data_IF_396666144270
#
_entry.id   IF_396666144270
#
_cell.length_a   1.000
_cell.length_b   1.000
_cell.length_c   1.000
_cell.angle_alpha   90.00
_cell.angle_beta   90.00
_cell.angle_gamma   90.00
#
_symmetry.space_group_name_H-M   'P 1'
#
loop_
_entity.id
_entity.type
_entity.pdbx_description
1 polymer ?
#
# COMPACT_ATOMS: atom_id res chain seq x y z
N UNK A 1 3.60 -22.51 35.80
CA UNK A 1 2.79 -23.43 34.22
C UNK A 1 2.17 -21.59 33.89
N UNK A 2 2.54 -20.35 33.57
CA UNK A 2 1.49 -19.25 33.00
C UNK A 2 0.86 -19.59 31.94
N UNK A 3 -0.35 -19.97 31.33
CA UNK A 3 -0.67 -20.03 29.78
C UNK A 3 -0.58 -18.44 29.45
N UNK A 4 0.40 -18.41 28.75
CA UNK A 4 0.33 -16.96 27.85
C UNK A 4 -0.90 -17.03 26.93
N UNK A 5 -2.43 -16.20 27.53
CA UNK A 5 -3.26 -16.02 26.65
C UNK A 5 -3.09 -15.52 25.58
N UNK A 6 -2.06 -14.23 25.76
CA UNK A 6 -1.81 -13.03 24.59
C UNK A 6 -0.93 -13.43 23.16
N UNK A 7 -1.06 -14.79 23.27
CA UNK A 7 0.10 -14.85 22.17
C UNK A 7 -0.90 -15.53 20.66
N UNK A 8 -1.86 -15.88 20.79
CA UNK A 8 -2.28 -16.71 20.05
C UNK A 8 -3.84 -15.80 19.81
N UNK A 9 -4.56 -15.53 20.85
CA UNK A 9 -6.53 -14.53 20.43
C UNK A 9 -6.12 -13.02 19.60
N UNK A 10 -4.98 -12.33 19.86
CA UNK A 10 -4.40 -11.47 19.59
C UNK A 10 -3.51 -10.88 18.32
N UNK A 11 -2.96 -12.47 18.14
CA UNK A 11 -2.34 -12.30 16.68
C UNK A 11 -2.99 -13.06 15.16
N UNK A 12 -4.37 -13.50 15.33
CA UNK A 12 -4.62 -13.46 14.42
C UNK A 12 -5.74 -12.70 13.73
N UNK A 13 -6.32 -12.37 13.88
CA UNK A 13 -7.06 -11.03 14.29
C UNK A 13 -6.44 -9.64 13.40
N UNK A 14 -5.87 -9.46 12.28
CA UNK A 14 -5.64 -8.61 11.25
C UNK A 14 -6.98 -7.52 10.93
N UNK A 15 -7.26 -6.92 11.94
CA UNK A 15 -8.38 -6.07 12.01
C UNK A 15 -8.13 -5.19 10.73
N UNK A 16 -9.49 -5.04 10.07
CA UNK A 16 -9.13 -4.42 8.52
C UNK A 16 -9.75 -3.16 8.57
N UNK A 17 -9.72 -2.03 8.59
CA UNK A 17 -10.16 -0.93 8.41
C UNK A 17 -10.31 -0.36 7.17
N UNK A 18 -11.09 0.95 6.81
CA UNK A 18 -11.12 1.39 5.69
C UNK A 18 -10.64 2.74 5.85
N UNK A 19 -9.94 3.63 4.90
CA UNK A 19 -10.32 5.07 5.10
C UNK A 19 -10.44 5.62 3.77
N UNK A 20 -10.76 6.57 3.58
CA UNK A 20 -10.22 7.69 2.64
C UNK A 20 -9.31 8.45 2.51
N UNK A 21 -8.26 8.79 2.10
CA UNK A 21 -7.18 9.95 2.30
C UNK A 21 -7.14 11.21 0.88
N UNK A 22 -7.42 11.64 0.81
CA UNK A 22 -7.30 12.96 -0.55
C UNK A 22 -7.62 11.97 -1.98
N UNK A 23 -8.95 11.45 -1.36
CA UNK A 23 -9.51 10.79 -2.52
C UNK A 23 -9.05 9.31 -2.77
N UNK A 24 -8.34 9.34 -2.54
CA UNK A 24 -7.52 7.34 -2.62
C UNK A 24 -8.56 6.67 -1.18
N UNK A 25 -9.19 5.49 -1.27
CA UNK A 25 -9.54 4.65 -0.94
C UNK A 25 -8.53 2.96 -0.43
N UNK A 26 -8.35 3.24 0.76
CA UNK A 26 -7.61 2.28 1.29
C UNK A 26 -8.32 1.17 1.90
N UNK A 27 -8.03 -0.15 2.08
CA UNK A 27 -7.68 -0.89 3.51
C UNK A 27 -6.53 -0.90 4.09
N UNK A 28 -6.42 -1.05 5.32
CA UNK A 28 -5.48 -1.26 6.04
C UNK A 28 -5.06 -2.23 7.37
N UNK A 29 -4.44 -2.81 7.34
CA UNK A 29 -4.93 -4.13 8.30
C UNK A 29 -3.59 -4.32 9.10
N UNK A 30 -2.74 -3.27 9.80
CA UNK A 30 -1.44 -3.07 10.35
C UNK A 30 -1.68 -3.39 11.76
N UNK A 31 -1.40 -4.86 12.69
CA UNK A 31 -1.26 -4.91 13.79
C UNK A 31 0.08 -4.79 14.44
N UNK A 32 0.60 -3.88 14.80
CA UNK A 32 2.14 -3.71 16.02
C UNK A 32 2.66 -5.35 16.16
N UNK A 33 4.13 -5.20 15.71
CA UNK A 33 4.97 -6.22 16.38
C UNK A 33 4.98 -7.81 15.63
N UNK A 34 4.25 -8.33 14.03
CA UNK A 34 4.46 -9.00 13.86
C UNK A 34 5.70 -8.25 12.41
N UNK A 35 6.52 -9.68 11.92
CA UNK A 35 7.38 -9.33 11.02
C UNK A 35 6.70 -9.25 9.67
N UNK A 36 7.07 -8.24 9.46
CA UNK A 36 6.75 -7.62 8.01
C UNK A 36 5.60 -7.02 7.93
N UNK A 37 4.88 -6.26 9.09
CA UNK A 37 3.83 -5.72 9.14
C UNK A 37 3.51 -4.45 8.85
N UNK A 38 4.76 -3.94 8.31
CA UNK A 38 4.46 -2.22 8.37
C UNK A 38 3.61 -1.96 6.71
N UNK A 39 3.70 -2.95 6.13
CA UNK A 39 2.98 -3.11 4.68
C UNK A 39 1.97 -3.15 4.87
N UNK A 40 1.26 -3.13 6.01
CA UNK A 40 -0.46 -3.22 6.16
C UNK A 40 -0.77 -1.63 6.66
N UNK A 41 -0.05 -0.29 6.44
CA UNK A 41 -0.67 0.72 6.94
C UNK A 41 -0.32 2.13 5.74
N UNK A 42 -0.54 2.90 5.62
CA UNK A 42 -0.50 4.24 5.43
C UNK A 42 0.23 5.23 6.32
N UNK A 43 1.19 5.32 5.83
CA UNK A 43 2.57 6.02 6.88
C UNK A 43 2.41 7.45 6.30
N UNK A 44 2.78 8.54 6.86
CA UNK A 44 2.76 10.08 6.31
C UNK A 44 4.01 10.23 5.65
N UNK A 45 4.87 9.49 5.54
CA UNK A 45 6.12 9.44 4.88
C UNK A 45 5.18 9.57 3.39
N UNK A 46 4.31 8.73 2.86
CA UNK A 46 3.95 8.67 1.63
C UNK A 46 2.80 9.74 1.61
N UNK A 47 2.40 10.50 2.13
CA UNK A 47 1.60 11.49 2.33
C UNK A 47 2.54 12.90 2.18
N UNK A 48 3.73 13.08 2.85
CA UNK A 48 5.20 13.62 2.38
C UNK A 48 5.38 13.55 1.13
N UNK A 49 5.54 12.36 0.69
CA UNK A 49 6.31 12.56 -0.11
C UNK A 49 4.97 12.63 -1.58
N UNK A 50 4.32 12.35 -1.55
CA UNK A 50 2.86 13.01 -2.69
C UNK A 50 2.96 14.39 -2.35
N UNK A 51 3.25 15.00 -1.63
CA UNK A 51 2.68 16.70 -1.20
C UNK A 51 4.39 17.07 -1.99
N UNK A 52 5.35 16.73 -2.02
CA UNK A 52 6.35 16.93 -2.34
C UNK A 52 6.89 16.99 -4.30
N UNK A 53 5.78 16.15 -4.99
CA UNK A 53 5.84 15.63 -6.28
C UNK A 53 4.32 15.79 -6.97
N UNK A 54 3.86 16.25 -6.65
CA UNK A 54 1.85 16.40 -7.01
C UNK A 54 1.96 16.86 -7.88
N UNK A 55 2.85 18.07 -7.90
CA UNK A 55 2.86 19.17 -9.18
C UNK A 55 3.58 18.64 -10.12
N UNK A 56 4.31 18.01 -10.02
CA UNK A 56 5.34 17.45 -11.76
C UNK A 56 4.15 16.63 -12.49
N UNK A 57 4.41 16.81 -13.90
CA UNK A 57 3.81 16.48 -15.01
C UNK A 57 3.74 15.25 -15.27
N UNK A 58 3.12 14.44 -14.18
CA UNK A 58 3.48 12.59 -14.37
C UNK A 58 2.71 12.35 -15.36
N UNK A 59 1.65 12.84 -16.30
CA UNK A 59 1.41 11.81 -17.59
C UNK A 59 1.56 11.29 -18.47
N UNK A 60 1.83 10.14 -19.04
CA UNK A 60 2.71 9.28 -19.96
C UNK A 60 3.95 9.16 -18.91
N UNK A 61 4.75 9.52 -18.07
CA UNK A 61 5.92 9.13 -17.39
C UNK A 61 6.09 7.73 -16.73
N UNK A 62 6.79 6.99 -16.86
CA UNK A 62 7.28 5.57 -16.17
C UNK A 62 7.41 5.73 -14.93
N UNK A 63 6.93 4.75 -14.22
CA UNK A 63 7.37 5.36 -12.63
C UNK A 63 7.80 3.97 -12.06
N UNK A 64 8.63 3.51 -11.19
CA UNK A 64 8.84 2.10 -10.26
C UNK A 64 8.89 2.77 -9.12
N UNK A 65 8.15 2.51 -8.10
CA UNK A 65 8.11 2.41 -6.89
C UNK A 65 8.05 1.25 -5.77
N UNK A 66 9.01 1.49 -5.13
CA UNK A 66 9.87 0.07 -4.23
C UNK A 66 9.07 0.12 -2.81
N UNK A 67 8.76 -0.58 -2.42
CA UNK A 67 8.33 -0.45 -1.29
C UNK A 67 6.57 0.32 -1.02
N UNK A 68 5.60 -0.29 -2.32
CA UNK A 68 4.22 0.00 -2.54
C UNK A 68 3.35 0.00 -1.03
N UNK A 69 3.61 -0.81 0.05
CA UNK A 69 2.99 -0.88 0.62
C UNK A 69 1.14 -1.31 0.37
N UNK A 70 0.22 -0.33 1.09
CA UNK A 70 -1.05 -0.37 1.17
C UNK A 70 -1.35 0.10 -0.46
N UNK A 71 0.10 1.01 -1.00
CA UNK A 71 -0.19 1.53 -2.78
C UNK A 71 -0.98 2.97 -2.84
N UNK A 72 -1.16 3.73 -1.45
CA UNK A 72 -1.40 5.29 -1.72
C UNK A 72 -0.61 6.27 -3.00
N UNK A 73 0.76 5.80 -2.98
CA UNK A 73 1.51 6.48 -4.00
C UNK A 73 0.76 5.96 -5.46
N UNK A 74 1.04 4.72 -5.47
CA UNK A 74 0.88 4.29 -6.72
C UNK A 74 -0.53 4.32 -7.15
N UNK A 75 -1.64 4.54 -6.47
CA UNK A 75 -3.21 5.05 -6.72
C UNK A 75 -3.05 6.68 -7.54
N UNK A 76 -2.63 7.58 -6.45
CA UNK A 76 -2.03 8.80 -6.98
C UNK A 76 -1.40 9.09 -8.42
N UNK A 77 -0.55 8.78 -8.09
CA UNK A 77 0.61 8.58 -9.27
C UNK A 77 -0.47 8.44 -10.98
N UNK A 78 -0.84 7.12 -10.69
CA UNK A 78 -1.80 6.74 -11.74
C UNK A 78 -2.98 7.15 -12.09
N UNK A 79 -3.86 7.71 -10.93
CA UNK A 79 -4.64 9.04 -11.25
C UNK A 79 -4.26 10.42 -12.03
N UNK A 80 -3.17 10.42 -11.97
CA UNK A 80 -2.26 11.56 -12.63
C UNK A 80 -1.52 11.13 -14.03
N UNK A 81 -2.27 10.02 -14.51
CA UNK A 81 -1.74 9.48 -15.77
C UNK A 81 -0.48 9.01 -15.85
N UNK A 82 0.65 8.51 -14.98
CA UNK A 82 1.64 7.67 -14.96
C UNK A 82 1.00 6.22 -14.89
N UNK A 83 2.11 5.57 -15.90
CA UNK A 83 2.51 4.50 -16.04
C UNK A 83 3.59 3.58 -14.86
N UNK A 84 2.69 3.25 -13.85
CA UNK A 84 3.31 2.70 -12.63
C UNK A 84 3.29 1.35 -12.70
N UNK A 85 5.04 0.34 -12.15
CA UNK A 85 4.89 -0.24 -11.46
C UNK A 85 5.31 0.06 -10.12
N UNK A 86 4.09 -0.87 -9.45
CA UNK A 86 4.07 -0.50 -8.12
C UNK A 86 4.33 -2.07 -7.45
N UNK A 87 6.02 -2.06 -6.78
CA UNK A 87 6.17 -3.63 -6.16
C UNK A 87 6.54 -3.10 -4.62
N UNK A 88 6.51 -4.76 -3.68
CA UNK A 88 6.62 -4.63 -2.68
C UNK A 88 7.60 -5.99 -2.19
N UNK A 89 8.01 -5.80 -1.27
CA UNK A 89 8.64 -7.13 -0.98
C UNK A 89 8.46 -8.63 -0.07
N UNK A 90 6.69 -7.78 0.70
CA UNK A 90 6.17 -8.85 1.16
C UNK A 90 5.20 -9.15 0.70
N UNK A 91 4.73 -10.28 0.83
CA UNK A 91 3.34 -10.73 -0.05
C UNK A 91 1.99 -10.41 0.68
N UNK A 92 1.89 -10.38 1.98
CA UNK A 92 0.90 -9.66 2.37
C UNK A 92 0.22 -8.27 2.01
N UNK A 93 1.69 -7.65 1.89
CA UNK A 93 1.33 -5.91 1.37
C UNK A 93 1.04 -5.95 -0.19
N UNK A 94 2.07 -7.00 -1.08
CA UNK A 94 1.69 -7.22 -2.18
C UNK A 94 -0.18 -7.82 -2.57
N UNK A 95 -0.59 -8.86 -1.08
CA UNK A 95 -2.25 -8.60 -1.26
C UNK A 95 -2.83 -7.38 -1.26
N UNK A 96 -2.74 -6.81 -0.27
CA UNK A 96 -3.21 -5.25 -0.15
C UNK A 96 -2.86 -4.52 -1.11
N UNK A 97 -2.09 -4.26 -1.93
CA UNK A 97 -1.81 -3.08 -2.57
C UNK A 97 -2.98 -3.69 -4.04
N UNK A 98 -2.97 -4.86 -4.11
CA UNK A 98 -3.73 -5.34 -5.28
C UNK A 98 -4.96 -4.73 -5.19
N UNK A 99 -5.52 -5.34 -3.80
CA UNK A 99 -6.82 -4.80 -3.20
C UNK A 99 -7.50 -3.22 -3.39
N UNK A 100 -6.61 -2.37 -3.17
CA UNK A 100 -6.91 -1.24 -2.78
C UNK A 100 -6.71 -0.82 -4.42
N UNK A 101 -5.37 -1.32 -5.33
CA UNK A 101 -5.61 -0.84 -6.84
C UNK A 101 -7.08 -0.98 -7.24
N UNK A 102 -7.57 -1.84 -6.83
CA UNK A 102 -9.07 -2.09 -7.80
C UNK A 102 -10.00 -1.58 -7.19
N UNK A 103 -9.57 -1.24 -5.81
CA UNK A 103 -11.13 -0.68 -4.94
C UNK A 103 -10.84 1.35 -5.60
N UNK A 104 -9.32 1.24 -6.11
CA UNK A 104 -9.61 3.06 -6.68
C UNK A 104 -9.92 2.96 -7.99
N UNK A 105 -10.43 1.18 -8.95
CA UNK A 105 -10.54 1.81 -10.41
C UNK A 105 -9.12 1.63 -10.90
N UNK A 106 -8.16 1.57 -10.65
CA UNK A 106 -6.82 1.29 -11.14
C UNK A 106 -6.30 0.07 -11.79
N UNK A 107 -5.87 0.20 -12.92
CA UNK A 107 -6.09 -0.89 -13.90
C UNK A 107 -4.98 -0.84 -14.88
N UNK A 108 -4.66 -2.31 -15.52
CA UNK A 108 -3.77 -2.26 -16.74
C UNK A 108 -4.11 -1.27 -17.95
N UNK A 109 -3.37 -0.78 -18.35
CA UNK A 109 -2.24 -0.57 -18.02
C UNK A 109 -1.54 0.71 -17.22
N UNK A 110 -2.44 1.42 -16.57
CA UNK A 110 -1.94 2.52 -16.01
C UNK A 110 -0.88 2.39 -14.99
N UNK A 111 -1.72 0.60 -14.41
CA UNK A 111 -0.70 0.47 -12.99
C UNK A 111 -0.08 -1.41 -13.27
N UNK A 112 0.98 -1.77 -12.80
CA UNK A 112 1.59 -3.51 -12.62
C UNK A 112 1.82 -3.47 -11.47
N UNK A 113 1.86 -4.47 -11.20
CA UNK A 113 2.14 -4.78 -9.79
C UNK A 113 3.41 -6.03 -10.01
N UNK A 114 4.44 -5.96 -9.13
CA UNK A 114 5.55 -7.06 -8.84
C UNK A 114 6.10 -7.25 -7.69
N UNK A 115 6.08 -8.40 -7.65
CA UNK A 115 7.05 -8.73 -6.03
C UNK A 115 8.31 -8.45 -6.46
N UNK A 116 8.86 -7.74 -5.69
CA UNK A 116 10.42 -7.43 -5.33
C UNK A 116 11.04 -7.52 -4.18
N UNK A 117 11.61 -8.01 -3.39
CA UNK A 117 11.98 -8.57 -2.67
C UNK A 117 13.94 -7.83 -2.70
N UNK A 118 14.25 -7.26 -1.61
CA UNK A 118 15.36 -6.24 -1.52
C UNK A 118 16.37 -7.31 -0.52
#
# INVERSE_FOLDING_TARGET
>A
MAYSVVDEENAERKCEWRVTVDGVMLTQNFFGAAENATGGALWDSSLVLWESVQSRPWHGKRVLELGSGVGFLAVKLAMKGAQIVATDGDADAMYLLRDNLKRNQIHDPAVRTAFLPW
#
